data_IF_022838711159
#
_entry.id   IF_022838711159
#
_cell.length_a   1.000
_cell.length_b   1.000
_cell.length_c   1.000
_cell.angle_alpha   90.00
_cell.angle_beta   90.00
_cell.angle_gamma   90.00
#
_symmetry.space_group_name_H-M   'P 1'
#
loop_
_entity.id
_entity.type
_entity.pdbx_description
1 polymer ?
#
# COMPACT_ATOMS: atom_id res chain seq x y z
N UNK A 1 -4.46 -45.41 26.27
CA UNK A 1 -4.12 -44.20 26.86
C UNK A 1 -4.46 -43.12 26.14
N UNK A 2 -5.18 -42.13 26.01
CA UNK A 2 -5.53 -41.32 24.92
C UNK A 2 -4.96 -40.18 24.88
N UNK A 3 -3.82 -39.67 24.62
CA UNK A 3 -3.39 -38.68 24.83
C UNK A 3 -3.82 -37.47 23.25
N UNK A 4 -4.32 -36.41 24.69
CA UNK A 4 -5.02 -35.14 24.01
C UNK A 4 -3.54 -34.10 23.26
N UNK A 5 -3.32 -34.27 21.82
CA UNK A 5 -2.46 -33.10 21.77
C UNK A 5 -3.38 -32.02 21.49
N UNK A 6 -2.41 -31.12 22.57
CA UNK A 6 -3.06 -29.67 22.48
C UNK A 6 -2.20 -28.79 21.54
N UNK A 7 -2.74 -28.20 20.43
CA UNK A 7 -1.94 -27.31 19.20
C UNK A 7 -2.06 -26.17 20.26
N UNK A 8 -0.76 -25.35 20.61
CA UNK A 8 -1.05 -24.41 21.01
C UNK A 8 -0.55 -22.77 19.83
N UNK A 9 -1.76 -22.89 19.23
CA UNK A 9 -1.62 -21.64 17.83
C UNK A 9 -0.73 -20.28 18.58
N UNK A 10 0.58 -20.19 18.27
CA UNK A 10 0.88 -18.89 18.53
C UNK A 10 0.47 -17.85 17.19
N UNK A 11 -0.24 -16.63 17.63
CA UNK A 11 -1.01 -15.54 17.21
C UNK A 11 0.49 -15.05 16.60
N UNK A 12 0.93 -15.02 15.53
CA UNK A 12 1.87 -13.69 14.97
C UNK A 12 1.04 -13.00 14.74
N UNK A 13 1.29 -11.45 15.15
CA UNK A 13 0.28 -9.97 15.52
C UNK A 13 0.95 -9.99 14.15
N UNK A 14 0.78 -9.01 12.82
CA UNK A 14 1.53 -8.50 12.10
C UNK A 14 1.35 -6.98 12.69
N UNK A 15 2.47 -6.52 12.50
CA UNK A 15 2.05 -5.06 13.28
C UNK A 15 2.10 -4.16 11.92
N UNK A 16 0.86 -4.15 11.66
CA UNK A 16 0.21 -2.68 11.05
C UNK A 16 1.25 -1.79 10.59
N UNK A 17 1.87 -1.32 9.49
CA UNK A 17 2.92 -0.08 9.51
C UNK A 17 1.96 1.22 8.84
N UNK A 18 1.55 1.92 9.97
CA UNK A 18 0.40 3.06 8.87
C UNK A 18 1.10 3.94 7.59
N UNK A 19 0.26 3.36 7.09
CA UNK A 19 1.04 4.52 5.70
C UNK A 19 0.56 5.64 6.48
N UNK A 20 1.85 6.47 6.24
CA UNK A 20 2.26 7.97 6.53
C UNK A 20 1.99 8.95 5.23
N UNK A 21 0.49 9.66 5.95
CA UNK A 21 0.53 10.70 4.62
C UNK A 21 1.63 11.65 4.33
N UNK A 22 2.02 11.69 3.38
CA UNK A 22 2.96 12.83 2.74
C UNK A 22 2.91 14.06 2.63
N UNK A 23 1.27 14.43 3.42
CA UNK A 23 0.76 16.02 3.81
C UNK A 23 -0.62 16.01 3.79
N UNK A 24 -1.31 17.28 3.89
CA UNK A 24 -2.64 17.12 3.91
C UNK A 24 -3.11 16.46 2.23
N UNK A 25 -3.83 15.71 2.66
CA UNK A 25 -4.83 15.75 1.10
C UNK A 25 -5.61 16.79 0.98
N UNK A 26 -5.74 16.74 -0.70
CA UNK A 26 -6.50 18.33 -1.51
C UNK A 26 -8.24 17.59 -1.33
N UNK A 27 -8.53 18.36 -0.84
CA UNK A 27 -10.18 18.04 -1.29
C UNK A 27 -10.40 17.99 -2.63
N UNK A 28 -11.71 16.76 -2.37
CA UNK A 28 -11.83 16.05 -3.60
C UNK A 28 -10.73 15.21 -4.43
N UNK A 29 -9.56 14.36 -3.59
CA UNK A 29 -8.41 13.91 -4.09
C UNK A 29 -9.09 12.57 -4.31
N UNK A 30 -8.78 11.99 -5.90
CA UNK A 30 -8.59 10.83 -6.45
C UNK A 30 -8.60 9.28 -4.98
N UNK A 31 -9.05 8.69 -4.83
CA UNK A 31 -9.00 7.24 -4.20
C UNK A 31 -7.09 6.82 -4.26
N UNK A 32 -7.03 6.75 -5.59
CA UNK A 32 -5.52 6.31 -5.96
C UNK A 32 -4.40 7.65 -5.84
N UNK A 33 -5.11 8.53 -5.89
CA UNK A 33 -4.07 9.97 -4.84
C UNK A 33 -3.52 10.13 -3.27
N UNK A 34 -4.52 9.36 -3.19
CA UNK A 34 -5.03 9.05 -1.67
C UNK A 34 -3.54 7.90 -1.30
N UNK A 35 -3.31 7.16 -2.70
CA UNK A 35 -2.89 5.95 -2.27
C UNK A 35 -1.24 6.39 -2.72
N UNK A 36 -1.29 6.81 -3.64
CA UNK A 36 0.53 7.29 -4.15
C UNK A 36 0.85 8.23 -3.05
N UNK A 37 -0.09 9.21 -2.56
CA UNK A 37 0.59 10.45 -1.41
C UNK A 37 0.81 9.53 -0.15
N UNK A 38 0.64 8.15 -0.08
CA UNK A 38 0.66 7.58 1.48
C UNK A 38 -0.45 7.47 2.55
N UNK A 39 -1.24 8.05 1.74
CA UNK A 39 -2.71 8.05 2.66
C UNK A 39 -3.50 6.36 2.68
N UNK A 40 -2.89 5.54 1.69
CA UNK A 40 -3.74 4.62 1.86
C UNK A 40 -3.34 3.23 2.89
N UNK A 41 -4.38 2.78 3.42
CA UNK A 41 -4.00 1.54 4.70
C UNK A 41 -3.47 0.62 3.86
N UNK A 42 -2.86 -0.54 4.66
CA UNK A 42 -2.56 -1.34 4.65
C UNK A 42 -3.54 -2.64 3.13
N UNK A 43 -3.72 -2.93 2.24
CA UNK A 43 -4.34 -4.29 2.17
C UNK A 43 -5.38 -3.34 0.92
N UNK A 44 -5.34 -2.07 1.31
CA UNK A 44 -6.08 -1.00 0.35
C UNK A 44 -5.97 -0.85 -0.83
N UNK A 45 -7.20 -0.69 -1.97
CA UNK A 45 -6.49 -0.99 -3.37
C UNK A 45 -7.35 0.13 -4.18
N UNK A 46 -6.69 0.51 -5.26
CA UNK A 46 -8.25 1.25 -6.15
C UNK A 46 -7.80 1.24 -7.80
N UNK A 47 -8.54 1.53 -8.61
CA UNK A 47 -7.71 1.52 -10.05
C UNK A 47 -8.19 2.50 -10.29
N UNK A 48 -7.16 3.12 -11.43
CA UNK A 48 -7.36 4.35 -12.42
C UNK A 48 -8.35 4.64 -13.19
N UNK A 49 -8.57 5.54 -12.81
CA UNK A 49 -10.11 6.22 -13.54
C UNK A 49 -9.66 6.52 -15.29
N UNK A 50 -8.74 7.37 -15.08
CA UNK A 50 -7.93 7.05 -16.73
C UNK A 50 -7.12 5.65 -17.38
N UNK A 51 -7.39 4.53 -16.37
CA UNK A 51 -7.23 2.96 -17.77
C UNK A 51 -7.82 2.10 -17.05
N UNK A 52 -9.15 1.24 -16.46
CA UNK A 52 -9.01 0.38 -15.81
C UNK A 52 -7.87 -1.02 -15.63
N UNK A 53 -7.27 -0.97 -16.55
CA UNK A 53 -6.23 -1.82 -16.60
C UNK A 53 -4.84 -1.76 -15.46
N UNK A 54 -5.29 -0.25 -15.41
CA UNK A 54 -4.15 0.28 -13.73
C UNK A 54 -4.44 -0.40 -12.76
N UNK A 55 -4.06 -0.89 -11.86
CA UNK A 55 -4.17 -0.83 -10.00
C UNK A 55 -3.20 -0.70 -9.30
N UNK A 56 -4.01 0.27 -8.16
CA UNK A 56 -2.94 0.51 -7.35
C UNK A 56 -3.31 -0.34 -5.84
N UNK A 57 -2.19 -1.13 -4.82
CA UNK A 57 -2.40 -1.58 -3.70
C UNK A 57 -1.64 -1.33 -2.78
N UNK A 58 -1.47 -0.98 -1.75
CA UNK A 58 -0.80 -0.61 -0.38
C UNK A 58 -0.60 -2.32 0.15
N UNK A 59 0.56 -2.17 0.40
CA UNK A 59 1.13 -3.63 0.65
C UNK A 59 1.24 -3.36 2.24
N UNK A 60 1.57 -3.92 3.29
CA UNK A 60 1.58 -4.12 4.48
C UNK A 60 2.71 -3.10 5.19
N UNK A 61 3.80 -3.15 4.74
CA UNK A 61 4.84 -2.32 4.78
C UNK A 61 4.50 -1.25 4.67
N UNK A 62 3.11 -0.59 3.85
CA UNK A 62 2.63 0.90 3.00
C UNK A 62 3.25 1.03 1.81
N UNK A 63 4.02 0.39 1.49
CA UNK A 63 4.80 0.57 -0.17
C UNK A 63 3.20 0.19 -1.06
N UNK A 64 3.34 0.93 -2.18
CA UNK A 64 2.72 0.97 -3.27
C UNK A 64 2.54 0.08 -4.21
N UNK A 65 2.33 -0.74 -4.30
CA UNK A 65 2.00 -1.61 -5.98
C UNK A 65 1.50 -1.11 -6.59
N UNK A 66 2.13 -0.65 -8.01
CA UNK A 66 1.29 -0.44 -8.88
C UNK A 66 1.50 -1.48 -10.26
N UNK A 67 0.14 -2.37 -10.80
CA UNK A 67 0.11 -3.07 -11.59
C UNK A 67 -1.39 -2.65 -12.87
N UNK A 68 -0.19 -3.11 -13.86
CA UNK A 68 -0.94 -2.78 -15.33
C UNK A 68 -1.07 -4.53 -16.00
N UNK A 69 -2.41 -4.80 -16.27
CA UNK A 69 -3.04 -5.85 -16.06
C UNK A 69 -2.60 -6.21 -17.40
N UNK A 70 -2.67 -5.38 -18.84
CA UNK A 70 -2.64 -5.56 -19.44
C UNK A 70 -1.00 -5.80 -20.51
N UNK A 71 0.01 -5.78 -19.87
CA UNK A 71 1.18 -5.60 -20.22
C UNK A 71 2.06 -6.66 -18.93
N UNK A 72 1.51 -7.12 -18.00
CA UNK A 72 1.79 -7.92 -16.86
C UNK A 72 2.77 -7.13 -16.26
N UNK A 73 2.95 -5.68 -16.15
CA UNK A 73 3.93 -5.12 -15.50
C UNK A 73 3.62 -4.63 -14.30
N UNK A 74 4.30 -5.18 -12.51
CA UNK A 74 4.43 -4.57 -11.89
C UNK A 74 5.52 -3.91 -11.08
N UNK A 75 5.24 -2.55 -10.74
CA UNK A 75 5.89 -1.67 -10.59
C UNK A 75 5.76 -0.81 -8.79
N UNK A 76 6.56 -0.99 -7.91
CA UNK A 76 7.06 -0.46 -6.39
C UNK A 76 7.43 0.63 -6.18
N UNK A 77 6.26 1.45 -5.53
CA UNK A 77 6.98 2.91 -5.05
C UNK A 77 6.94 2.98 -3.77
N UNK A 78 8.18 3.53 -2.64
CA UNK A 78 7.50 3.94 -1.73
C UNK A 78 7.28 5.47 -1.83
N UNK A 79 6.01 5.97 -1.11
CA UNK A 79 5.42 7.10 -0.99
C UNK A 79 6.94 8.06 -0.62
N UNK A 80 7.06 7.85 1.02
CA UNK A 80 7.73 8.60 2.06
C UNK A 80 9.10 8.59 1.00
N UNK A 81 9.62 7.82 0.64
CA UNK A 81 11.27 7.70 -0.45
C UNK A 81 11.44 9.02 -1.33
N UNK A 82 9.82 8.26 -1.77
CA UNK A 82 9.73 9.71 -3.03
C UNK A 82 9.62 11.16 -2.53
N UNK A 83 9.20 11.60 -1.57
CA UNK A 83 9.09 12.80 -0.75
C UNK A 83 9.81 13.41 -0.13
N UNK A 84 11.19 12.65 0.01
CA UNK A 84 12.65 12.72 0.53
C UNK A 84 13.11 13.41 0.02
N UNK A 85 13.51 12.18 -1.62
CA UNK A 85 14.03 12.38 -2.66
C UNK A 85 13.48 13.94 -3.93
N UNK A 86 12.31 13.89 -3.77
CA UNK A 86 11.97 15.47 -4.07
C UNK A 86 12.05 16.51 -3.19
N UNK A 87 12.41 16.74 -1.79
CA UNK A 87 13.14 17.47 -1.35
C UNK A 87 14.28 17.96 -1.31
N UNK A 88 15.15 16.91 -1.62
CA UNK A 88 16.99 17.16 -1.79
C UNK A 88 17.01 17.57 -3.29
N UNK A 89 16.30 17.37 -4.14
CA UNK A 89 16.40 17.63 -5.85
C UNK A 89 16.29 18.88 -5.94
N UNK A 90 15.65 19.90 -4.15
CA UNK A 90 14.58 21.13 -5.13
C UNK A 90 16.06 22.28 -4.34
#
# INVERSE_FOLDING_TARGET
MNSKLLILSVAFAAIAVPALANGPLASGASHVDAIVQGHGKPGETAVAKSNSNVTFRVLDNGIVERTNKRFGIVSVTNPRAELHKSRDNR
#
